data_IF_554109785447
#
_entry.id   IF_554109785447
#
_cell.length_a   1.000
_cell.length_b   1.000
_cell.length_c   1.000
_cell.angle_alpha   90.00
_cell.angle_beta   90.00
_cell.angle_gamma   90.00
#
_symmetry.space_group_name_H-M   'P 1'
#
loop_
_entity.id
_entity.type
_entity.pdbx_description
1 polymer ?
#
# COMPACT_ATOMS: atom_id res chain seq x y z
N UNK A 1 -6.76 -21.61 -10.59
CA UNK A 1 -8.03 -21.08 -10.16
C UNK A 1 -7.28 -19.84 -8.87
N UNK A 2 -7.59 -18.16 -9.11
CA UNK A 2 -7.30 -18.32 -7.89
C UNK A 2 -8.25 -16.45 -7.28
N UNK A 3 -8.55 -16.56 -6.17
CA UNK A 3 -9.57 -15.93 -5.70
C UNK A 3 -8.85 -14.74 -6.02
N UNK A 4 -9.81 -13.24 -6.68
CA UNK A 4 -9.37 -12.13 -7.34
C UNK A 4 -9.83 -11.06 -6.15
N UNK A 5 -10.82 -11.56 -5.96
CA UNK A 5 -11.33 -10.29 -5.03
C UNK A 5 -12.20 -11.03 -3.47
N UNK A 6 -12.16 -9.94 -2.51
CA UNK A 6 -13.03 -10.12 -1.39
C UNK A 6 -13.66 -9.37 -1.28
N UNK A 7 -15.26 -9.51 -1.04
CA UNK A 7 -16.04 -7.95 -1.08
C UNK A 7 -17.39 -8.31 0.19
N UNK A 8 -17.62 -7.74 1.04
CA UNK A 8 -18.67 -7.53 1.92
C UNK A 8 -19.34 -7.20 1.40
N UNK A 9 -20.58 -7.61 1.57
CA UNK A 9 -22.27 -7.07 1.45
C UNK A 9 -22.09 -6.45 2.57
N UNK A 10 -22.41 -4.83 2.27
CA UNK A 10 -22.96 -4.02 3.35
C UNK A 10 -24.22 -3.72 3.77
N UNK A 11 -25.21 -4.21 2.66
CA UNK A 11 -26.58 -3.83 3.17
C UNK A 11 -27.22 -3.84 1.50
N UNK A 12 -28.73 -2.97 2.03
CA UNK A 12 -29.15 -3.15 0.29
C UNK A 12 -29.56 -1.16 0.73
N UNK A 13 -29.54 -0.65 -0.42
CA UNK A 13 -30.19 1.03 -0.27
C UNK A 13 -31.48 0.89 -1.10
N UNK A 14 -32.63 0.81 -0.67
CA UNK A 14 -33.60 0.63 -1.88
C UNK A 14 -33.63 -0.45 -2.31
N UNK A 15 -33.47 -0.69 -3.77
CA UNK A 15 -33.42 -2.22 -4.16
C UNK A 15 -32.08 -2.63 -5.03
N UNK A 16 -30.78 -1.54 -4.33
CA UNK A 16 -29.73 -1.42 -4.54
C UNK A 16 -28.52 -2.67 -3.66
N UNK A 17 -28.13 -3.62 -3.73
CA UNK A 17 -27.02 -4.33 -2.82
C UNK A 17 -25.63 -3.27 -2.91
N UNK A 18 -25.62 -3.18 -1.83
CA UNK A 18 -24.00 -1.99 -0.84
C UNK A 18 -23.04 -3.32 -0.64
N UNK A 19 -21.88 -2.94 -1.57
CA UNK A 19 -20.61 -4.23 -1.53
C UNK A 19 -19.65 -3.16 -1.30
N UNK A 20 -18.92 -3.90 -0.26
CA UNK A 20 -17.40 -3.25 -0.18
C UNK A 20 -16.03 -4.03 -0.67
N UNK A 21 -14.98 -4.15 -1.14
CA UNK A 21 -13.86 -4.42 -1.92
C UNK A 21 -12.71 -4.34 -0.18
N UNK A 22 -12.68 -5.44 0.10
CA UNK A 22 -11.91 -5.75 0.76
C UNK A 22 -10.29 -6.34 0.79
N UNK A 23 -10.21 -7.25 0.03
CA UNK A 23 -9.31 -7.17 -0.34
C UNK A 23 -9.10 -7.46 -2.28
N UNK A 24 -8.28 -7.31 -3.21
CA UNK A 24 -8.17 -7.57 -4.46
C UNK A 24 -7.02 -8.34 -4.51
N UNK A 25 -7.04 -8.83 -5.58
CA UNK A 25 -5.43 -9.74 -5.95
C UNK A 25 -4.68 -8.96 -7.16
N UNK A 26 -3.12 -9.09 -6.31
CA UNK A 26 -2.59 -8.41 -7.24
C UNK A 26 -1.12 -9.11 -7.66
N UNK A 27 -1.19 -9.07 -9.56
CA UNK A 27 -0.11 -9.84 -9.81
C UNK A 27 1.32 -9.30 -9.06
N UNK A 28 1.74 -10.07 -9.12
CA UNK A 28 3.04 -9.99 -8.87
C UNK A 28 4.11 -11.22 -9.58
N UNK A 29 5.40 -10.40 -10.10
CA UNK A 29 5.67 -11.17 -11.58
C UNK A 29 6.69 -12.39 -11.28
N UNK A 30 6.52 -13.02 -11.63
CA UNK A 30 7.34 -14.25 -11.40
C UNK A 30 8.54 -14.26 -11.98
N UNK A 31 9.79 -15.10 -11.81
CA UNK A 31 11.04 -15.07 -12.81
C UNK A 31 10.58 -16.32 -13.37
N UNK A 32 9.63 -17.45 -12.86
CA UNK A 32 9.89 -18.93 -13.38
C UNK A 32 8.39 -19.20 -13.92
N UNK A 33 8.02 -17.82 -14.87
CA UNK A 33 6.95 -18.14 -15.85
C UNK A 33 5.42 -18.66 -14.42
N UNK A 34 5.79 -18.51 -13.48
CA UNK A 34 4.24 -18.77 -12.52
C UNK A 34 3.77 -18.29 -12.41
N UNK A 35 1.90 -18.22 -12.23
CA UNK A 35 0.97 -16.81 -12.00
C UNK A 35 1.27 -16.85 -10.85
N UNK A 36 1.81 -15.75 -10.03
CA UNK A 36 1.92 -15.79 -8.43
C UNK A 36 1.39 -13.91 -8.35
N UNK A 37 0.92 -14.28 -7.22
CA UNK A 37 0.20 -12.50 -6.92
C UNK A 37 0.09 -12.93 -5.11
N UNK A 38 -0.37 -12.07 -4.86
CA UNK A 38 -1.43 -12.07 -3.16
C UNK A 38 -2.60 -10.88 -3.41
N UNK A 39 -3.29 -11.24 -1.81
CA UNK A 39 -4.04 -10.62 -1.43
C UNK A 39 -4.29 -9.23 -1.18
N UNK A 40 -4.28 -8.22 -1.62
CA UNK A 40 -3.55 -6.99 -1.13
C UNK A 40 -5.40 -6.27 -0.92
N UNK A 41 -5.10 -5.97 1.11
CA UNK A 41 -5.69 -5.08 1.51
C UNK A 41 -6.26 -3.83 1.34
N UNK A 42 -7.24 -3.59 1.08
CA UNK A 42 -7.98 -1.77 0.34
C UNK A 42 -7.42 -0.93 1.53
N UNK A 43 -7.48 -1.61 2.74
CA UNK A 43 -7.37 -0.30 3.53
C UNK A 43 -8.62 -0.30 4.77
N UNK A 44 -9.79 -0.59 4.66
CA UNK A 44 -10.92 -0.65 4.76
C UNK A 44 -11.20 -1.40 6.14
N UNK A 45 -11.93 -0.98 7.30
CA UNK A 45 -12.31 -1.83 8.27
C UNK A 45 -13.64 -2.96 8.07
N UNK A 46 -13.96 -4.15 8.00
CA UNK A 46 -15.10 -4.37 7.87
C UNK A 46 -15.75 -4.53 8.96
N UNK A 47 -17.13 -4.41 8.49
CA UNK A 47 -18.64 -4.29 9.32
C UNK A 47 -18.46 -5.81 9.89
N UNK A 48 -18.34 -6.81 9.62
CA UNK A 48 -17.80 -8.33 10.04
C UNK A 48 -17.29 -8.47 11.77
N UNK A 49 -16.18 -7.49 11.25
CA UNK A 49 -15.05 -7.78 12.30
C UNK A 49 -15.64 -7.84 14.06
N UNK A 50 -16.76 -6.58 13.84
CA UNK A 50 -17.57 -6.63 15.37
C UNK A 50 -18.38 -7.89 15.37
N UNK A 51 -19.05 -8.40 14.68
CA UNK A 51 -19.20 -10.11 14.86
C UNK A 51 -18.38 -11.01 15.15
N UNK A 52 -17.12 -10.79 14.45
CA UNK A 52 -16.43 -11.83 14.80
C UNK A 52 -15.44 -11.75 16.56
N UNK A 53 -15.71 -10.66 16.71
CA UNK A 53 -15.25 -10.49 17.81
C UNK A 53 -16.62 -10.76 19.32
N UNK A 54 -17.28 -10.96 18.75
CA UNK A 54 -18.69 -11.18 19.30
C UNK A 54 -18.87 -12.61 20.04
N UNK A 55 -18.12 -13.76 18.47
CA UNK A 55 -17.63 -15.19 18.56
C UNK A 55 -16.48 -15.06 19.66
N UNK A 56 -15.70 -14.21 19.72
CA UNK A 56 -14.39 -14.52 20.63
C UNK A 56 -13.27 -14.48 19.55
N UNK A 57 -13.54 -14.59 18.28
CA UNK A 57 -12.70 -14.44 17.32
C UNK A 57 -12.07 -12.89 17.06
N UNK A 58 -10.70 -12.70 17.68
CA UNK A 58 -10.39 -11.25 17.56
C UNK A 58 -8.99 -11.54 16.50
N UNK A 59 -9.61 -10.47 15.35
CA UNK A 59 -8.42 -10.02 14.27
C UNK A 59 -7.45 -9.02 14.77
N UNK A 60 -6.15 -8.90 14.22
CA UNK A 60 -5.64 -7.72 14.06
C UNK A 60 -5.97 -6.72 12.87
N UNK A 61 -5.88 -5.91 13.58
CA UNK A 61 -6.64 -4.42 12.50
C UNK A 61 -5.12 -4.71 11.07
N UNK A 62 -4.24 -4.93 11.35
CA UNK A 62 -3.12 -4.72 10.51
C UNK A 62 -2.67 -5.45 9.33
N UNK A 63 -4.27 -6.61 9.55
CA UNK A 63 -4.63 -7.75 8.46
C UNK A 63 -5.30 -6.89 7.07
N UNK A 64 -6.05 -5.65 7.65
CA UNK A 64 -6.88 -4.85 6.76
C UNK A 64 -5.52 -3.64 5.99
N UNK A 65 -4.64 -3.61 6.91
CA UNK A 65 -3.95 -2.32 6.62
C UNK A 65 -3.61 -2.62 5.41
N UNK A 66 -3.77 -1.41 4.12
CA UNK A 66 -3.25 -1.06 3.52
C UNK A 66 -1.91 -1.60 2.69
N UNK A 67 -1.46 -2.44 2.06
CA UNK A 67 0.47 -2.75 2.25
C UNK A 67 0.45 -2.26 0.93
N UNK A 68 1.78 -1.23 0.63
CA UNK A 68 2.00 -0.11 -0.09
C UNK A 68 3.08 -1.11 -0.98
N UNK A 69 2.52 -1.19 -2.69
CA UNK A 69 3.39 -1.99 -3.26
C UNK A 69 4.87 -2.38 -2.91
N UNK A 70 5.26 -3.17 -3.47
CA UNK A 70 6.89 -3.17 -3.15
C UNK A 70 7.34 -1.86 -3.90
N UNK A 71 8.49 -1.47 -3.42
CA UNK A 71 9.11 -0.06 -4.31
C UNK A 71 9.55 -0.83 -5.22
N UNK A 72 9.40 -0.15 -6.47
CA UNK A 72 9.96 -1.58 -7.49
C UNK A 72 11.39 -0.45 -7.62
N UNK A 73 12.03 -1.20 -7.36
CA UNK A 73 13.49 -0.67 -7.12
C UNK A 73 13.97 -0.46 -8.71
N UNK A 74 13.89 1.05 -9.29
CA UNK A 74 13.85 1.43 -10.13
C UNK A 74 14.33 3.11 -10.23
N UNK A 75 14.50 3.75 -8.78
CA UNK A 75 15.37 4.92 -8.56
C UNK A 75 16.54 4.72 -8.46
N UNK A 76 17.84 5.28 -8.72
CA UNK A 76 19.01 5.25 -7.86
C UNK A 76 18.57 6.51 -6.39
N UNK A 77 19.39 5.46 -5.34
CA UNK A 77 19.15 6.36 -3.68
C UNK A 77 20.62 6.50 -4.00
N UNK A 78 20.21 8.30 -4.63
CA UNK A 78 21.19 8.89 -4.38
C UNK A 78 20.63 10.54 -5.31
N UNK A 79 19.82 10.89 -4.39
CA UNK A 79 19.61 12.29 -4.79
C UNK A 79 20.88 13.12 -3.87
N UNK A 80 22.25 13.07 -4.31
CA UNK A 80 23.50 14.00 -3.67
C UNK A 80 22.69 14.94 -3.62
N UNK A 81 22.67 15.58 -2.78
CA UNK A 81 22.00 16.39 -2.28
C UNK A 81 23.57 17.52 -2.69
N UNK A 82 23.27 18.49 -3.86
CA UNK A 82 24.64 19.42 -4.20
C UNK A 82 24.24 20.49 -3.31
N UNK A 83 25.16 20.69 -1.98
CA UNK A 83 25.02 21.33 -1.29
C UNK A 83 25.57 22.85 -2.59
N UNK A 84 24.55 23.76 -2.55
CA UNK A 84 24.79 24.78 -3.75
C UNK A 84 25.61 25.59 -2.46
N UNK A 85 26.86 26.41 -2.40
CA UNK A 85 27.34 27.28 -1.44
C UNK A 85 26.78 28.50 -1.48
N UNK A 86 26.77 28.87 -0.12
CA UNK A 86 25.93 30.72 -0.68
C UNK A 86 26.83 31.67 -1.52
N UNK A 87 26.03 32.84 -1.76
CA UNK A 87 26.95 34.00 -2.41
C UNK A 87 27.90 34.23 -1.61
N UNK A 88 27.42 33.83 -0.24
CA UNK A 88 28.66 34.52 1.08
C UNK A 88 29.99 33.85 0.76
N UNK A 89 29.87 32.26 0.73
CA UNK A 89 30.98 31.08 0.60
C UNK A 89 31.56 31.50 -0.42
N UNK A 90 31.42 31.86 -1.95
CA UNK A 90 31.82 32.10 -2.81
C UNK A 90 32.54 32.86 -2.86
N UNK A 91 31.98 34.29 -2.21
CA UNK A 91 32.65 35.72 -2.39
C UNK A 91 34.31 35.40 -1.42
N UNK A 92 34.05 34.49 -0.58
CA UNK A 92 35.41 34.76 0.34
C UNK A 92 36.45 33.63 0.17
N UNK A 93 35.77 32.75 -0.48
CA UNK A 93 36.66 32.21 -1.33
C UNK A 93 37.24 32.40 -2.67
N UNK A 94 37.55 33.70 -3.35
CA UNK A 94 37.78 34.49 -4.14
C UNK A 94 38.56 35.64 -3.56
N UNK A 95 38.36 36.10 -2.33
CA UNK A 95 39.19 36.90 -1.65
C UNK A 95 40.75 35.93 -1.06
N UNK A 96 40.33 34.64 -0.95
CA UNK A 96 41.89 33.87 -0.19
C UNK A 96 43.03 33.35 -1.44
N UNK A 97 42.88 33.82 -2.66
CA UNK A 97 43.84 33.50 -3.75
C UNK A 97 44.42 34.52 -4.32
#
# INVERSE_FOLDING_TARGET
>A
RVVTSVTELQGMEGDTILLQEIFHYRNVPSRDGRPSGELVATGLRPKFIDKLNEMGIELPAKVFHRTPAPAVDGRPKSTRQVRVPSARELANAERAK
#
